data_IF_807125111198
#
_entry.id   IF_807125111198
#
_cell.length_a   1.000
_cell.length_b   1.000
_cell.length_c   1.000
_cell.angle_alpha   90.00
_cell.angle_beta   90.00
_cell.angle_gamma   90.00
#
_symmetry.space_group_name_H-M   'P 1'
#
loop_
_entity.id
_entity.type
_entity.pdbx_description
1 polymer ?
#
# COMPACT_ATOMS: atom_id res chain seq x y z
N UNK A 1 3.81 21.64 -29.50
CA UNK A 1 2.91 21.15 -28.56
C UNK A 1 3.23 20.85 -27.02
N UNK A 2 2.75 21.61 -26.14
CA UNK A 2 3.02 21.68 -24.64
C UNK A 2 3.05 20.65 -24.22
N UNK A 3 3.92 19.62 -23.45
CA UNK A 3 4.21 18.90 -22.82
C UNK A 3 3.95 19.23 -21.58
N UNK A 4 3.01 20.29 -21.22
CA UNK A 4 2.42 19.79 -19.54
C UNK A 4 2.24 18.85 -19.12
N UNK A 5 2.97 18.42 -17.69
CA UNK A 5 3.08 17.45 -17.29
C UNK A 5 1.47 17.59 -17.07
N UNK A 6 1.00 16.33 -17.46
CA UNK A 6 -0.69 15.69 -16.60
C UNK A 6 -0.34 15.96 -14.79
N UNK A 7 -1.38 17.05 -14.88
CA UNK A 7 -1.36 17.15 -13.26
C UNK A 7 -2.45 16.27 -12.37
N UNK A 8 -1.78 15.71 -11.70
CA UNK A 8 -2.26 14.39 -11.17
C UNK A 8 -3.99 15.51 -10.93
N UNK A 9 -5.16 14.30 -11.14
CA UNK A 9 -6.73 14.53 -11.23
C UNK A 9 -6.73 15.22 -9.41
N UNK A 10 -7.81 15.80 -8.76
CA UNK A 10 -7.79 15.93 -7.62
C UNK A 10 -8.43 14.60 -7.13
N UNK A 11 -9.36 13.91 -7.48
CA UNK A 11 -9.21 12.51 -7.32
C UNK A 11 -8.21 11.56 -7.03
N UNK A 12 -6.99 11.79 -7.94
CA UNK A 12 -5.36 10.77 -7.89
C UNK A 12 -4.96 11.44 -6.46
N UNK A 13 -5.11 12.70 -7.05
CA UNK A 13 -4.05 13.36 -5.21
C UNK A 13 -4.55 12.69 -4.02
N UNK A 14 -5.84 13.12 -3.93
CA UNK A 14 -6.72 12.10 -2.97
C UNK A 14 -6.54 10.66 -2.47
N UNK A 15 -6.11 10.12 -3.47
CA UNK A 15 -6.30 8.16 -3.28
C UNK A 15 -4.86 8.60 -3.30
N UNK A 16 -3.78 8.89 -3.65
CA UNK A 16 -2.47 9.26 -2.85
C UNK A 16 -2.35 9.51 -1.43
N UNK A 17 -2.82 10.27 -1.22
CA UNK A 17 -2.89 11.23 -0.04
C UNK A 17 -3.16 9.89 1.30
N UNK A 18 -5.03 9.00 0.50
CA UNK A 18 -5.47 7.95 1.55
C UNK A 18 -4.44 6.75 1.51
N UNK A 19 -3.86 6.34 0.35
CA UNK A 19 -3.25 5.28 0.49
C UNK A 19 -1.48 4.92 1.43
N UNK A 20 -0.90 6.74 1.12
CA UNK A 20 0.11 6.88 1.70
C UNK A 20 -0.05 7.42 3.08
N UNK A 21 -1.35 7.86 3.97
CA UNK A 21 -1.87 7.87 5.00
C UNK A 21 -1.71 6.69 5.70
N UNK A 22 -2.49 5.63 4.91
CA UNK A 22 -2.85 4.30 5.57
C UNK A 22 -1.30 3.74 5.81
N UNK A 23 -0.49 3.72 4.34
CA UNK A 23 1.00 3.19 4.25
C UNK A 23 1.69 3.47 5.81
N UNK A 24 1.53 5.35 6.33
CA UNK A 24 2.49 5.63 7.37
C UNK A 24 1.47 5.32 8.97
N UNK A 25 -0.07 5.14 9.15
CA UNK A 25 -0.40 4.98 10.15
C UNK A 25 0.16 3.20 10.12
N UNK A 26 0.13 2.41 9.40
CA UNK A 26 0.31 0.85 9.49
C UNK A 26 1.93 0.75 10.21
N UNK A 27 3.01 1.44 9.41
CA UNK A 27 3.98 1.96 9.45
C UNK A 27 4.08 2.05 11.12
N UNK A 28 3.50 3.39 11.46
CA UNK A 28 3.80 3.31 13.23
C UNK A 28 3.19 2.59 13.62
N UNK A 29 2.22 2.05 13.21
CA UNK A 29 1.42 0.95 14.00
C UNK A 29 2.07 -0.10 14.39
N UNK A 30 2.90 -0.58 13.39
CA UNK A 30 3.56 -1.77 13.76
C UNK A 30 4.98 -1.31 14.22
N UNK A 31 5.80 -0.47 14.54
CA UNK A 31 6.88 0.07 15.25
C UNK A 31 6.26 0.48 16.41
N UNK A 32 5.51 1.04 16.89
CA UNK A 32 4.85 1.77 18.58
C UNK A 32 4.24 0.56 19.25
N UNK A 33 3.20 -0.86 18.53
CA UNK A 33 2.31 -1.76 18.97
C UNK A 33 2.88 -2.93 18.72
N UNK A 34 4.25 -3.32 18.32
CA UNK A 34 4.36 -4.38 17.36
C UNK A 34 4.23 -5.76 17.87
N UNK A 35 3.59 -5.90 19.20
CA UNK A 35 3.05 -7.15 19.98
C UNK A 35 1.45 -7.11 19.88
N UNK A 36 1.18 -5.99 19.58
CA UNK A 36 -0.44 -6.05 19.68
C UNK A 36 -0.56 -6.39 18.11
N UNK A 37 0.12 -5.71 17.05
CA UNK A 37 0.30 -6.16 15.60
C UNK A 37 0.35 -7.32 15.36
N UNK A 38 1.31 -7.98 15.84
CA UNK A 38 1.20 -9.68 15.96
C UNK A 38 0.12 -10.40 16.46
N UNK A 39 -0.58 -9.86 17.17
CA UNK A 39 -2.09 -10.73 17.92
C UNK A 39 -3.08 -10.48 17.08
N UNK A 40 -3.21 -9.37 16.51
CA UNK A 40 -3.79 -8.95 15.59
C UNK A 40 -3.92 -9.70 13.97
N UNK A 41 -2.57 -9.70 13.74
CA UNK A 41 -1.92 -9.91 12.23
C UNK A 41 -1.93 -11.65 12.07
N UNK A 42 -1.61 -11.89 13.38
CA UNK A 42 -1.93 -13.84 13.47
C UNK A 42 -3.30 -14.52 13.33
N UNK A 43 -4.34 -13.80 13.43
CA UNK A 43 -5.77 -14.12 13.48
C UNK A 43 -5.87 -14.30 10.96
N UNK A 44 -6.56 -15.03 10.93
CA UNK A 44 -7.14 -15.46 9.21
C UNK A 44 -7.89 -14.51 9.31
N UNK A 45 -8.58 -14.10 10.21
CA UNK A 45 -10.28 -13.22 9.49
C UNK A 45 -9.36 -11.70 9.54
N UNK A 46 -8.56 -11.42 10.64
CA UNK A 46 -8.04 -10.10 10.16
C UNK A 46 -6.92 -9.79 9.53
N UNK A 47 -6.60 -10.75 8.47
CA UNK A 47 -5.83 -10.82 7.59
C UNK A 47 -6.85 -10.73 6.50
N UNK A 48 -7.92 -11.38 6.30
CA UNK A 48 -8.88 -11.30 4.92
C UNK A 48 -9.34 -10.43 4.96
N UNK A 49 -9.72 -9.47 6.32
CA UNK A 49 -10.55 -8.04 6.19
C UNK A 49 -9.29 -7.20 5.95
N UNK A 50 -8.04 -7.10 6.15
CA UNK A 50 -6.93 -5.94 5.62
C UNK A 50 -7.19 -6.68 4.12
N UNK A 51 -7.05 -8.06 3.54
CA UNK A 51 -7.01 -8.30 2.21
C UNK A 51 -8.24 -7.63 1.40
N UNK A 52 -9.44 -7.85 2.32
CA UNK A 52 -10.53 -7.20 1.50
C UNK A 52 -10.44 -5.76 0.92
N UNK A 53 -9.74 -5.21 2.32
CA UNK A 53 -9.60 -3.59 2.39
C UNK A 53 -8.82 -3.42 0.61
N UNK A 54 -7.71 -3.86 0.67
CA UNK A 54 -6.74 -3.61 -0.16
C UNK A 54 -7.44 -3.99 -1.47
N UNK A 55 -7.94 -4.48 -1.59
CA UNK A 55 -8.62 -4.56 -2.89
C UNK A 55 -9.70 -3.46 -3.34
N UNK A 56 -10.46 -3.09 -2.44
CA UNK A 56 -11.22 -2.34 -2.67
C UNK A 56 -10.35 -0.77 -3.19
N UNK A 57 -9.64 -0.67 -2.16
CA UNK A 57 -8.30 0.54 -2.44
C UNK A 57 -7.62 0.17 -3.76
N UNK A 58 -7.65 -1.08 -4.16
CA UNK A 58 -6.89 -1.19 -6.08
C UNK A 58 -7.45 -0.60 -6.77
N UNK A 59 -9.60 -0.67 -6.59
CA UNK A 59 -9.21 -0.13 -7.82
C UNK A 59 -9.48 1.15 -8.31
N UNK A 60 -9.59 2.34 -7.56
CA UNK A 60 -9.42 3.78 -8.34
C UNK A 60 -7.93 3.96 -8.84
N UNK A 61 -6.74 3.04 -8.46
CA UNK A 61 -5.45 3.17 -9.07
C UNK A 61 -5.93 2.12 -9.84
N UNK A 62 -6.47 1.12 -10.33
CA UNK A 62 -6.59 0.54 -11.54
C UNK A 62 -7.08 1.38 -12.74
N UNK A 63 -8.25 1.92 -12.27
CA UNK A 63 -8.83 3.12 -13.34
C UNK A 63 -8.48 4.15 -13.28
N UNK A 64 -7.04 4.85 -12.72
CA UNK A 64 -6.43 5.84 -13.08
C UNK A 64 -5.76 5.65 -14.58
N UNK A 65 -5.53 7.37 -14.85
CA UNK A 65 -4.93 7.39 -16.11
C UNK A 65 -3.57 7.29 -16.35
N UNK A 66 -2.73 7.20 -14.93
CA UNK A 66 -1.47 7.35 -15.06
C UNK A 66 -0.64 6.13 -14.62
N UNK A 67 0.12 5.40 -15.55
CA UNK A 67 0.54 3.97 -15.68
C UNK A 67 1.07 3.65 -13.93
N UNK A 68 1.94 4.42 -13.61
CA UNK A 68 2.18 4.34 -11.93
C UNK A 68 1.06 4.33 -11.06
N UNK A 69 0.04 4.59 -11.15
CA UNK A 69 -1.09 4.58 -9.92
C UNK A 69 -1.50 3.23 -10.24
N UNK A 70 -2.20 2.68 -11.80
CA UNK A 70 -2.25 1.76 -12.20
C UNK A 70 -1.28 0.17 -11.49
N UNK A 71 -0.19 0.25 -11.44
CA UNK A 71 1.11 -0.31 -10.76
C UNK A 71 1.47 -0.28 -9.40
N UNK A 72 0.84 0.46 -9.12
CA UNK A 72 0.34 0.73 -7.71
C UNK A 72 -0.95 0.11 -7.07
N UNK A 73 -2.31 0.24 -8.48
CA UNK A 73 -3.12 -0.55 -7.98
C UNK A 73 -3.01 -2.15 -8.25
N UNK A 74 -2.39 -2.26 -9.47
CA UNK A 74 -2.03 -3.87 -9.60
C UNK A 74 -1.06 -4.74 -8.12
N UNK A 75 -0.37 -3.60 -7.80
CA UNK A 75 0.16 -4.31 -6.47
C UNK A 75 -0.45 -4.30 -5.09
N UNK A 76 -1.30 -3.35 -5.07
CA UNK A 76 -2.65 -3.51 -4.11
C UNK A 76 -3.52 -4.50 -4.39
N UNK A 77 -3.85 -4.94 -5.49
CA UNK A 77 -4.65 -6.18 -5.71
C UNK A 77 -4.02 -7.48 -5.48
N UNK A 78 -2.93 -7.20 -6.26
CA UNK A 78 -2.44 -8.69 -5.89
C UNK A 78 -1.88 -9.06 -4.47
N UNK A 79 -1.41 -8.14 -3.68
CA UNK A 79 -1.62 -8.43 -2.32
C UNK A 79 -2.95 -8.74 -1.58
N UNK A 80 -3.81 -7.79 -1.91
CA UNK A 80 -5.42 -8.20 -1.22
C UNK A 80 -5.68 -9.57 -1.81
N UNK A 81 -6.13 -9.77 -2.80
CA UNK A 81 -6.56 -11.23 -3.36
C UNK A 81 -5.57 -12.22 -2.77
N UNK A 82 -4.61 -12.08 -2.48
CA UNK A 82 -3.35 -12.95 -1.36
C UNK A 82 -3.68 -13.17 -0.19
N UNK A 83 -4.07 -12.23 0.62
CA UNK A 83 -4.13 -12.16 2.03
C UNK A 83 -6.20 -12.75 1.91
N UNK A 84 -6.89 -12.49 1.04
CA UNK A 84 -8.39 -13.09 1.04
C UNK A 84 -8.06 -14.80 0.77
N UNK A 85 -7.41 -15.18 -0.19
CA UNK A 85 -7.46 -16.76 -0.65
C UNK A 85 -6.57 -17.78 -0.24
N UNK A 86 -5.28 -16.56 1.08
CA UNK A 86 -4.54 -17.83 1.66
C UNK A 86 -4.01 -17.05 2.98
N UNK A 87 -4.92 -16.46 3.77
CA UNK A 87 -4.24 -15.75 5.18
C UNK A 87 -3.32 -16.21 6.09
N UNK A 88 -2.98 -18.06 5.85
CA UNK A 88 -2.48 -18.39 6.87
C UNK A 88 -0.99 -18.89 5.59
N UNK A 89 -1.15 -18.62 4.92
CA UNK A 89 -0.17 -18.87 3.80
C UNK A 89 0.84 -16.90 4.45
N UNK A 90 0.36 -16.11 3.92
CA UNK A 90 0.42 -14.44 4.23
C UNK A 90 1.07 -14.16 5.69
N UNK A 91 -0.01 -14.93 6.92
CA UNK A 91 1.04 -14.39 8.23
C UNK A 91 2.15 -15.90 8.02
N UNK A 92 2.54 -16.90 7.50
CA UNK A 92 3.85 -17.58 7.36
C UNK A 92 4.49 -16.78 6.82
N UNK A 93 4.25 -16.12 5.61
CA UNK A 93 5.27 -15.42 4.85
C UNK A 93 5.77 -14.09 5.38
N UNK A 94 4.73 -13.50 5.80
CA UNK A 94 4.53 -12.26 6.99
C UNK A 94 5.90 -12.47 8.25
N UNK A 95 5.64 -13.93 8.74
CA UNK A 95 6.42 -14.39 9.75
C UNK A 95 8.17 -14.49 9.67
N UNK A 96 8.39 -15.12 8.23
CA UNK A 96 9.83 -15.67 7.49
C UNK A 96 10.18 -14.45 7.32
N UNK A 97 9.77 -13.60 6.26
CA UNK A 97 10.40 -12.57 5.76
C UNK A 97 11.15 -11.12 6.36
N UNK A 98 9.96 -10.83 7.09
CA UNK A 98 9.95 -9.61 7.82
C UNK A 98 9.73 -9.49 9.21
N UNK A 99 11.26 -8.88 9.98
CA UNK A 99 10.88 -8.70 11.22
C UNK A 99 9.73 -7.51 11.39
N UNK A 100 9.00 -7.17 12.52
CA UNK A 100 8.24 -6.28 12.61
C UNK A 100 8.85 -4.78 12.37
N UNK A 101 9.93 -4.20 12.83
CA UNK A 101 10.33 -3.14 12.24
C UNK A 101 10.77 -2.69 10.84
N UNK A 102 11.23 -3.90 10.32
CA UNK A 102 11.42 -4.07 8.69
C UNK A 102 10.22 -3.52 8.36
N UNK A 103 8.90 -4.57 8.72
CA UNK A 103 8.29 -4.09 7.73
C UNK A 103 7.52 -2.53 8.28
N UNK A 104 7.75 -2.39 9.44
CA UNK A 104 6.92 -0.80 9.70
C UNK A 104 7.61 0.46 8.97
N UNK A 105 9.51 -0.01 8.69
CA UNK A 105 10.33 0.66 7.79
C UNK A 105 9.20 0.66 6.63
N UNK A 106 9.43 -0.69 5.84
CA UNK A 106 9.14 -0.89 4.92
C UNK A 106 7.18 0.28 3.93
N UNK A 107 6.77 0.32 5.06
CA UNK A 107 5.77 0.41 5.01
C UNK A 107 5.20 2.41 5.39
N UNK A 108 6.36 2.23 6.04
CA UNK A 108 6.65 3.93 6.10
C UNK A 108 7.93 4.73 4.52
N UNK A 109 8.87 3.66 4.31
CA UNK A 109 9.38 3.90 2.96
C UNK A 109 8.31 3.97 1.59
N UNK A 110 7.16 2.87 1.57
CA UNK A 110 6.34 2.72 1.01
C UNK A 110 5.20 3.90 0.66
N UNK A 111 4.83 4.65 1.95
CA UNK A 111 4.16 5.88 2.45
C UNK A 111 4.99 7.38 1.35
N UNK A 112 6.07 7.66 1.33
CA UNK A 112 7.24 8.56 1.16
C UNK A 112 7.11 8.47 -0.50
N UNK A 113 7.09 6.94 -0.79
CA UNK A 113 7.35 7.00 -2.22
C UNK A 113 6.36 7.04 -3.09
N UNK A 114 5.29 6.66 -2.21
CA UNK A 114 3.93 7.13 -2.86
C UNK A 114 3.31 8.54 -3.15
N UNK A 115 3.94 9.18 -1.90
CA UNK A 115 3.77 10.95 -2.15
C UNK A 115 4.79 11.50 -3.19
N UNK A 116 6.22 10.66 -2.98
CA UNK A 116 7.14 11.64 -4.28
C UNK A 116 7.20 10.86 -5.54
N UNK A 117 6.04 9.68 -5.75
CA UNK A 117 5.39 9.38 -7.04
C UNK A 117 5.11 10.46 -8.11
N UNK A 118 4.85 11.53 -8.61
CA UNK A 118 4.44 12.68 -8.91
C UNK A 118 5.90 13.79 -9.40
N UNK A 119 6.50 13.52 -8.13
CA UNK A 119 7.68 14.44 -8.41
C UNK A 119 8.92 13.85 -9.27
N UNK A 120 8.99 12.10 -9.24
CA UNK A 120 9.97 11.40 -9.91
C UNK A 120 9.23 11.06 -11.11
N UNK A 121 8.42 11.74 -11.06
CA UNK A 121 8.56 11.57 -12.79
C UNK A 121 8.49 12.85 -13.36
N UNK A 122 8.06 14.15 -12.66
CA UNK A 122 9.16 15.37 -13.01
C UNK A 122 10.27 15.52 -13.67
N UNK A 123 10.84 14.50 -12.63
CA UNK A 123 12.24 14.72 -12.80
C UNK A 123 13.47 13.64 -14.28
N UNK A 124 12.38 12.82 -14.60
CA UNK A 124 12.80 12.04 -15.37
C UNK A 124 12.31 12.21 -16.57
N UNK A 125 11.84 13.18 -16.94
CA UNK A 125 10.96 13.57 -18.23
C UNK A 125 11.69 15.60 -18.68
#
# INVERSE_FOLDING_TARGET
MSNVPASLSPAELAYLVLVSGLLACSGVYHLALGKEADRVLGRPDAIRSIGGCLVVLALPGLWASHGLLQVLGAVLLASGLFRVAAPEASIRLMQRLYGKVVHGILLLLGSLLVLALPWLRATLQ
#
